data_IF_273388617600
#
_entry.id   IF_273388617600
#
_cell.length_a   1.000
_cell.length_b   1.000
_cell.length_c   1.000
_cell.angle_alpha   90.00
_cell.angle_beta   90.00
_cell.angle_gamma   90.00
#
_symmetry.space_group_name_H-M   'P 1'
#
loop_
_entity.id
_entity.type
_entity.pdbx_description
1 polymer ?
#
# COMPACT_ATOMS: atom_id res chain seq x y z
N UNK A 1 -4.24 20.09 -10.22
CA UNK A 1 -5.04 19.49 -9.31
C UNK A 1 -4.02 17.75 -9.71
N UNK A 2 -4.27 16.63 -8.57
CA UNK A 2 -3.54 15.85 -8.14
C UNK A 2 -4.33 14.57 -9.01
N UNK A 3 -3.31 13.88 -10.24
CA UNK A 3 -3.90 12.86 -11.20
C UNK A 3 -3.98 11.71 -9.95
N UNK A 4 -5.23 10.89 -10.72
CA UNK A 4 -5.82 10.15 -9.92
C UNK A 4 -5.31 8.44 -10.79
N UNK A 5 -4.97 7.51 -10.18
CA UNK A 5 -4.90 6.42 -11.16
C UNK A 5 -5.33 4.94 -10.61
N UNK A 6 -6.14 4.75 -11.16
CA UNK A 6 -7.01 3.22 -10.86
C UNK A 6 -6.81 2.15 -11.32
N UNK A 7 -5.57 1.28 -10.56
CA UNK A 7 -5.06 0.07 -11.04
C UNK A 7 -6.62 -1.20 -10.93
N UNK A 8 -7.30 -1.36 -12.43
CA UNK A 8 -7.81 -2.96 -12.40
C UNK A 8 -8.02 -3.35 -13.55
N UNK A 9 -8.16 -5.11 -13.11
CA UNK A 9 -8.10 -6.15 -14.09
C UNK A 9 -9.23 -6.07 -15.02
N UNK A 10 -8.90 -6.21 -16.49
CA UNK A 10 -9.80 -6.19 -17.35
C UNK A 10 -10.39 -6.77 -17.39
N UNK A 11 -10.69 -8.58 -16.68
CA UNK A 11 -11.78 -9.57 -16.40
C UNK A 11 -12.70 -8.70 -15.47
N UNK A 12 -12.79 -7.85 -14.43
CA UNK A 12 -13.31 -6.80 -12.95
C UNK A 12 -13.84 -5.99 -13.74
N UNK A 13 -14.82 -5.76 -14.41
CA UNK A 13 -15.34 -3.81 -15.28
C UNK A 13 -16.46 -3.99 -13.90
N UNK A 14 -16.76 -4.74 -13.06
CA UNK A 14 -17.72 -4.25 -12.20
C UNK A 14 -17.14 -3.53 -11.34
N UNK A 15 -15.76 -3.95 -10.50
CA UNK A 15 -15.08 -3.15 -9.75
C UNK A 15 -14.26 -1.86 -10.05
N UNK A 16 -14.33 -1.94 -11.78
CA UNK A 16 -13.80 -0.78 -12.29
C UNK A 16 -15.19 0.37 -12.04
N UNK A 17 -16.56 -0.09 -12.30
CA UNK A 17 -17.29 0.21 -11.77
C UNK A 17 -17.59 0.92 -10.95
N UNK A 18 -17.52 0.20 -9.99
CA UNK A 18 -17.94 0.87 -8.82
C UNK A 18 -16.89 1.85 -7.95
N UNK A 19 -15.35 1.71 -8.50
CA UNK A 19 -14.83 2.85 -8.65
C UNK A 19 -15.13 4.15 -9.26
N UNK A 20 -15.27 3.94 -10.33
CA UNK A 20 -15.74 5.16 -11.42
C UNK A 20 -16.94 6.10 -10.46
N UNK A 21 -18.15 5.35 -10.13
CA UNK A 21 -19.11 5.79 -8.99
C UNK A 21 -18.57 6.33 -8.47
N UNK A 22 -17.58 5.57 -7.42
CA UNK A 22 -17.01 6.84 -6.36
C UNK A 22 -16.40 7.96 -6.77
N UNK A 23 -15.73 7.87 -7.57
CA UNK A 23 -14.67 8.89 -7.65
C UNK A 23 -15.16 9.95 -8.45
N UNK A 24 -16.20 9.58 -9.63
CA UNK A 24 -17.21 10.83 -9.90
C UNK A 24 -18.30 11.41 -9.67
N UNK A 25 -18.62 10.56 -8.57
CA UNK A 25 -19.54 11.02 -6.82
C UNK A 25 -18.82 12.11 -6.17
N UNK A 26 -17.76 12.37 -6.56
CA UNK A 26 -16.70 13.14 -5.63
C UNK A 26 -16.17 14.37 -6.78
N UNK A 27 -16.27 13.89 -8.49
CA UNK A 27 -16.58 15.19 -9.28
C UNK A 27 -14.43 14.72 -9.04
N UNK A 28 -14.24 13.70 -9.01
CA UNK A 28 -12.55 13.31 -9.21
C UNK A 28 -12.15 12.65 -11.02
N UNK A 29 -11.65 13.40 -11.51
CA UNK A 29 -11.22 13.21 -12.78
C UNK A 29 -10.09 11.88 -12.46
N UNK A 30 -10.44 10.70 -13.25
CA UNK A 30 -9.12 9.62 -13.03
C UNK A 30 -8.55 8.92 -14.23
N UNK A 31 -7.91 8.09 -14.10
CA UNK A 31 -7.27 7.38 -15.63
C UNK A 31 -7.04 5.77 -14.99
N UNK A 32 -7.69 4.97 -15.49
CA UNK A 32 -7.33 3.40 -15.09
C UNK A 32 -6.31 3.03 -15.99
N UNK A 33 -5.33 2.50 -14.73
CA UNK A 33 -4.14 1.32 -15.49
C UNK A 33 -4.98 0.16 -15.25
N UNK A 34 -4.83 -0.80 -16.66
CA UNK A 34 -4.92 -1.74 -17.13
C UNK A 34 -3.73 -2.94 -16.12
N UNK A 35 -4.42 -3.37 -15.19
CA UNK A 35 -3.61 -4.12 -14.52
C UNK A 35 -3.24 -5.63 -15.37
N UNK A 36 -1.79 -6.36 -14.81
CA UNK A 36 -1.61 -7.19 -15.16
C UNK A 36 -2.09 -8.80 -14.82
N UNK A 37 -2.84 -9.19 -15.29
CA UNK A 37 -3.76 -10.76 -14.79
C UNK A 37 -3.02 -12.03 -14.77
N UNK A 38 -2.54 -12.37 -13.37
CA UNK A 38 -1.90 -13.22 -13.34
C UNK A 38 -2.69 -15.09 -13.56
N UNK A 39 -3.99 -14.52 -14.26
CA UNK A 39 -4.78 -15.99 -14.72
C UNK A 39 -4.21 -15.98 -16.25
N UNK A 40 -3.49 -15.15 -17.06
CA UNK A 40 -3.13 -14.98 -18.21
C UNK A 40 -1.84 -14.47 -18.70
N UNK A 41 -1.07 -14.09 -17.36
CA UNK A 41 -0.11 -13.66 -17.81
C UNK A 41 1.01 -15.14 -17.92
N UNK A 42 1.68 -15.32 -19.01
CA UNK A 42 3.30 -16.06 -18.41
C UNK A 42 4.16 -15.88 -17.22
N UNK A 43 4.44 -16.72 -17.00
CA UNK A 43 5.33 -16.89 -15.33
C UNK A 43 6.29 -16.56 -15.05
N UNK A 44 6.71 -16.77 -16.31
CA UNK A 44 8.48 -16.88 -16.99
C UNK A 44 8.59 -15.29 -17.34
N UNK A 45 7.76 -14.93 -18.22
CA UNK A 45 7.80 -13.53 -18.52
C UNK A 45 7.95 -12.70 -17.01
N UNK A 46 6.89 -12.80 -16.07
CA UNK A 46 6.85 -11.93 -14.98
C UNK A 46 7.79 -12.39 -13.60
N UNK A 47 8.25 -13.60 -14.12
CA UNK A 47 9.10 -13.18 -12.98
C UNK A 47 10.58 -12.60 -13.38
N UNK A 48 10.66 -12.96 -14.37
CA UNK A 48 12.07 -11.78 -15.39
C UNK A 48 12.15 -10.80 -14.94
N UNK A 49 10.73 -10.20 -15.55
CA UNK A 49 10.54 -8.26 -15.27
C UNK A 49 10.28 -8.36 -14.07
N UNK A 50 9.53 -8.98 -12.58
CA UNK A 50 9.80 -8.72 -11.39
C UNK A 50 11.25 -9.11 -10.64
N UNK A 51 12.27 -9.70 -11.35
CA UNK A 51 13.52 -9.77 -11.39
C UNK A 51 13.65 -10.89 -9.51
N UNK A 52 15.01 -11.44 -9.75
CA UNK A 52 14.90 -12.03 -7.96
C UNK A 52 16.09 -11.72 -7.61
N UNK A 53 16.16 -11.57 -6.41
CA UNK A 53 17.32 -10.83 -5.25
C UNK A 53 17.42 -11.22 -3.77
N UNK A 54 18.51 -10.97 -2.98
CA UNK A 54 18.86 -11.49 -1.74
C UNK A 54 17.57 -11.71 -0.48
N UNK A 55 16.61 -11.19 -1.05
CA UNK A 55 15.25 -11.21 -0.51
C UNK A 55 14.14 -11.77 -0.68
N UNK A 56 14.28 -12.52 -2.07
CA UNK A 56 12.93 -13.13 -2.71
C UNK A 56 12.60 -14.52 -1.85
N UNK A 57 13.96 -15.16 -1.25
CA UNK A 57 13.76 -16.66 -0.92
C UNK A 57 13.26 -16.15 0.68
N UNK A 58 13.46 -15.03 1.39
CA UNK A 58 12.49 -14.26 2.48
C UNK A 58 11.31 -13.95 2.49
N UNK A 59 11.14 -13.27 1.46
CA UNK A 59 9.42 -12.66 1.49
C UNK A 59 9.31 -13.06 -0.31
N UNK A 60 8.92 -14.66 0.05
CA UNK A 60 8.12 -15.11 -1.12
C UNK A 60 6.77 -14.05 -1.95
N UNK A 61 7.03 -14.45 -2.97
CA UNK A 61 5.69 -13.86 -3.85
C UNK A 61 4.95 -15.01 -4.89
N UNK A 62 3.77 -15.23 -4.76
CA UNK A 62 3.07 -15.47 -5.68
C UNK A 62 2.92 -14.80 -6.91
N UNK A 63 2.53 -15.52 -7.80
CA UNK A 63 2.50 -15.48 -9.86
C UNK A 63 1.49 -13.63 -10.08
N UNK A 64 0.88 -13.80 -8.50
CA UNK A 64 -0.31 -12.62 -8.54
C UNK A 64 0.20 -11.73 -7.40
N UNK A 65 1.29 -11.83 -6.60
CA UNK A 65 2.29 -10.70 -6.06
C UNK A 65 2.87 -10.38 -7.35
N UNK A 66 3.41 -10.51 -8.13
CA UNK A 66 4.50 -10.12 -9.12
C UNK A 66 3.42 -9.49 -9.76
N UNK A 67 2.49 -10.07 -10.45
CA UNK A 67 1.56 -9.05 -11.41
C UNK A 67 0.89 -7.85 -10.83
N UNK A 68 0.33 -7.97 -9.69
CA UNK A 68 0.00 -6.83 -8.67
C UNK A 68 1.48 -5.45 -8.82
N UNK A 69 2.45 -6.37 -8.29
CA UNK A 69 3.76 -4.84 -8.12
C UNK A 69 4.19 -4.58 -9.43
N UNK A 70 3.83 -5.28 -10.28
CA UNK A 70 4.41 -4.77 -11.95
C UNK A 70 3.27 -3.60 -12.59
N UNK A 71 2.13 -3.91 -11.84
CA UNK A 71 0.97 -3.16 -12.64
C UNK A 71 1.12 -1.67 -11.39
N UNK A 72 1.72 -1.83 -10.22
CA UNK A 72 1.95 -0.52 -9.79
C UNK A 72 3.17 0.27 -10.41
N UNK A 73 4.22 -0.51 -11.09
CA UNK A 73 5.09 0.03 -11.75
C UNK A 73 4.87 0.51 -12.86
N UNK A 74 3.66 -0.20 -13.43
CA UNK A 74 3.47 0.71 -15.07
C UNK A 74 2.59 1.99 -14.35
N UNK A 75 1.64 1.74 -13.46
CA UNK A 75 1.55 2.92 -12.84
C UNK A 75 2.35 4.51 -12.49
N UNK A 76 3.07 3.91 -12.26
CA UNK A 76 4.56 4.86 -11.38
C UNK A 76 5.14 5.10 -12.72
N UNK A 77 5.12 4.49 -13.80
CA UNK A 77 5.61 4.88 -15.26
C UNK A 77 4.78 5.73 -15.74
N UNK A 78 3.77 5.73 -16.19
CA UNK A 78 2.40 6.49 -16.13
C UNK A 78 2.60 8.12 -15.86
N UNK A 79 2.79 7.84 -13.84
CA UNK A 79 3.08 9.29 -13.46
C UNK A 79 4.45 9.99 -13.94
N UNK A 80 5.64 9.06 -14.20
CA UNK A 80 6.59 10.15 -14.68
C UNK A 80 6.36 10.41 -16.36
N UNK A 81 5.72 10.05 -17.02
CA UNK A 81 5.16 9.75 -18.38
C UNK A 81 4.31 11.43 -18.50
N UNK A 82 3.23 11.58 -17.33
CA UNK A 82 2.13 12.57 -17.04
C UNK A 82 2.93 13.97 -16.87
N UNK A 83 4.44 13.96 -16.84
CA UNK A 83 4.70 15.52 -16.37
C UNK A 83 4.45 15.82 -14.47
N UNK A 84 3.40 15.03 -14.12
CA UNK A 84 3.04 15.22 -12.79
C UNK A 84 4.09 15.56 -11.71
N UNK A 85 3.78 16.12 -11.00
CA UNK A 85 4.66 15.96 -9.49
C UNK A 85 4.64 14.99 -8.48
N UNK A 86 3.27 14.56 -8.39
CA UNK A 86 2.57 13.66 -7.40
C UNK A 86 1.60 13.05 -8.18
N UNK A 87 0.82 11.90 -7.86
CA UNK A 87 -0.12 11.11 -8.19
C UNK A 87 -1.12 10.39 -6.81
N UNK A 88 -2.07 10.17 -6.81
CA UNK A 88 -2.73 9.61 -5.70
C UNK A 88 -2.83 7.81 -6.67
N UNK A 89 -2.41 6.97 -6.01
CA UNK A 89 -2.73 5.49 -7.17
C UNK A 89 -3.89 4.90 -5.87
N UNK A 90 -4.61 4.21 -6.36
CA UNK A 90 -6.03 3.28 -5.93
C UNK A 90 -5.84 1.72 -6.82
N UNK A 91 -6.21 0.83 -5.87
CA UNK A 91 -6.52 -0.27 -6.29
C UNK A 91 -7.93 -0.21 -6.34
N UNK A 92 -8.67 -1.35 -7.41
CA UNK A 92 -9.49 -1.19 -7.11
C UNK A 92 -10.79 -2.41 -6.19
N UNK A 93 -10.05 -2.61 -4.98
CA UNK A 93 -10.59 -3.05 -4.24
C UNK A 93 -11.03 -1.29 -2.84
N UNK A 94 -10.56 -0.67 -3.35
CA UNK A 94 -10.69 0.89 -2.42
C UNK A 94 -12.25 1.13 -2.07
N UNK A 95 -12.40 1.03 -0.58
CA UNK A 95 -13.93 2.08 -0.54
C UNK A 95 -13.17 3.27 -0.15
N UNK A 96 -13.82 4.42 -0.58
CA UNK A 96 -13.24 5.81 -0.78
C UNK A 96 -13.94 6.26 0.83
N UNK A 97 -13.62 6.99 1.55
CA UNK A 97 -14.64 8.55 2.52
C UNK A 97 -14.51 9.54 2.10
N UNK A 98 -15.52 10.48 2.48
CA UNK A 98 -15.06 11.93 2.34
C UNK A 98 -14.40 12.66 2.58
N UNK A 99 -13.59 12.28 3.47
CA UNK A 99 -12.48 12.57 4.13
C UNK A 99 -10.97 12.65 3.28
N UNK A 100 -11.30 11.46 1.89
CA UNK A 100 -10.56 11.45 0.60
C UNK A 100 -10.64 12.83 -0.51
N UNK A 101 -11.96 12.68 -0.57
CA UNK A 101 -12.36 14.01 -1.48
C UNK A 101 -11.93 15.55 -0.84
N UNK A 102 -11.88 15.57 -0.04
CA UNK A 102 -11.22 16.67 0.92
C UNK A 102 -9.80 16.58 1.14
N UNK A 103 -9.31 15.72 1.12
CA UNK A 103 -8.14 15.72 1.44
C UNK A 103 -7.45 16.41 -0.03
N UNK A 104 -8.05 15.86 -1.30
CA UNK A 104 -7.77 15.88 -2.31
C UNK A 104 -8.00 17.56 -3.11
N UNK A 105 -9.13 18.26 -2.00
CA UNK A 105 -9.41 19.43 -2.29
C UNK A 105 -8.28 20.42 -1.49
N UNK A 106 -7.31 19.86 -0.82
CA UNK A 106 -6.19 20.87 -0.15
C UNK A 106 -5.16 20.85 -0.96
N UNK A 107 -4.23 21.66 -0.21
CA UNK A 107 -2.71 21.20 -1.07
C UNK A 107 -1.62 20.33 0.06
N UNK A 108 -2.32 18.74 -1.04
CA UNK A 108 -1.42 17.74 -0.59
C UNK A 108 -0.15 17.80 -0.76
N UNK A 109 0.21 17.88 -1.57
CA UNK A 109 1.39 18.11 -2.83
C UNK A 109 2.64 18.70 -1.35
N UNK A 110 2.07 20.34 -1.09
CA UNK A 110 2.73 21.16 -0.56
C UNK A 110 2.71 20.82 0.98
N UNK A 111 1.87 19.98 1.64
CA UNK A 111 1.60 19.34 3.29
C UNK A 111 2.96 18.31 2.99
N UNK A 112 2.86 17.40 2.01
CA UNK A 112 3.92 16.33 1.36
C UNK A 112 4.86 17.17 2.11
N UNK A 113 5.63 18.15 0.84
CA UNK A 113 6.61 18.89 0.78
C UNK A 113 7.47 19.19 2.24
N UNK A 114 6.62 20.55 2.56
CA UNK A 114 6.31 21.06 4.02
C UNK A 114 7.06 20.06 5.38
N UNK A 115 6.83 18.58 5.03
CA UNK A 115 7.29 17.74 6.11
C UNK A 115 8.04 16.85 5.48
N UNK A 116 8.65 16.95 4.59
CA UNK A 116 9.88 16.09 3.79
C UNK A 116 8.94 14.59 3.56
N UNK A 117 7.81 14.73 2.89
CA UNK A 117 7.46 13.14 2.64
C UNK A 117 7.61 12.74 1.27
N UNK A 118 7.47 11.59 0.96
CA UNK A 118 7.73 11.23 -0.49
C UNK A 118 6.25 10.34 -1.10
N UNK A 119 5.80 9.97 0.15
CA UNK A 119 4.55 9.37 -0.24
C UNK A 119 3.86 9.14 0.95
N UNK A 120 2.52 8.81 0.86
CA UNK A 120 1.66 9.08 1.76
C UNK A 120 0.40 7.87 1.88
N UNK A 121 0.85 6.91 2.95
CA UNK A 121 -0.40 5.74 2.77
C UNK A 121 -1.66 6.48 3.49
N UNK A 122 -2.78 6.08 2.55
CA UNK A 122 -3.95 6.50 2.69
C UNK A 122 -5.00 5.19 3.03
N UNK A 123 -5.05 3.97 3.13
CA UNK A 123 -5.40 2.45 3.27
C UNK A 123 -5.68 2.63 4.50
N UNK A 124 -6.85 1.94 5.37
CA UNK A 124 -7.29 1.10 6.29
C UNK A 124 -7.24 -0.64 6.19
N UNK A 125 -6.35 -1.10 6.69
CA UNK A 125 -6.80 -2.13 6.46
C UNK A 125 -7.53 -3.38 7.60
N UNK A 126 -8.46 -3.89 7.28
CA UNK A 126 -9.58 -4.17 8.34
C UNK A 126 -9.51 -5.63 8.99
N UNK A 127 -8.83 -6.42 8.26
CA UNK A 127 -8.46 -8.00 8.34
C UNK A 127 -7.65 -7.85 9.70
N UNK A 128 -8.16 -9.54 10.00
CA UNK A 128 -7.61 -9.86 10.81
C UNK A 128 -5.81 -10.16 10.55
N UNK A 129 -5.12 -10.54 11.67
CA UNK A 129 -4.92 -9.73 12.98
C UNK A 129 -5.06 -8.47 13.03
N UNK A 130 -5.63 -8.14 14.21
CA UNK A 130 -5.92 -6.70 14.46
C UNK A 130 -4.67 -5.87 14.55
N UNK A 131 -3.53 -6.98 14.78
CA UNK A 131 -2.00 -5.98 14.86
C UNK A 131 -1.83 -5.21 13.76
N UNK A 132 -2.11 -5.45 12.61
CA UNK A 132 -1.61 -5.01 11.58
C UNK A 132 -2.38 -3.69 11.43
N UNK A 133 -2.93 -2.82 12.09
CA UNK A 133 -4.11 -1.71 12.48
C UNK A 133 -3.09 -1.22 13.85
N UNK A 134 -1.99 -1.46 13.91
CA UNK A 134 -1.30 -1.22 14.99
C UNK A 134 0.21 -0.37 14.36
N UNK A 135 0.05 0.98 14.10
CA UNK A 135 1.66 1.01 13.09
C UNK A 135 2.12 2.25 14.53
N UNK A 136 4.17 2.25 14.33
CA UNK A 136 4.18 3.24 14.94
C UNK A 136 4.62 4.50 14.00
N UNK A 137 4.53 5.75 14.34
CA UNK A 137 4.95 6.78 13.95
C UNK A 137 4.93 8.11 14.77
N UNK A 138 5.60 8.88 14.18
CA UNK A 138 5.70 10.31 14.87
C UNK A 138 4.86 11.41 14.48
N UNK A 139 4.29 11.75 15.34
CA UNK A 139 2.86 13.13 15.11
C UNK A 139 3.75 14.20 14.09
N UNK A 140 3.20 14.83 12.81
CA UNK A 140 3.49 15.90 12.09
C UNK A 140 2.48 17.19 12.18
N UNK A 141 1.71 16.40 11.98
CA UNK A 141 0.34 18.04 11.59
C UNK A 141 -0.75 17.52 11.97
N UNK A 142 -1.99 18.50 12.45
CA UNK A 142 -3.08 18.20 12.21
C UNK A 142 -3.16 18.69 10.26
N UNK A 143 -4.53 17.88 9.82
CA UNK A 143 -4.48 18.18 7.98
C UNK A 143 -5.63 19.12 8.33
N UNK A 144 -4.91 20.31 7.26
CA UNK A 144 -6.01 21.27 7.03
C UNK A 144 -6.99 21.17 6.28
N UNK A 145 -8.77 20.95 6.58
CA UNK A 145 -9.61 20.89 6.16
C UNK A 145 -10.18 19.67 5.94
N UNK A 146 -9.83 18.69 6.87
CA UNK A 146 -9.77 17.17 7.88
C UNK A 146 -9.86 17.64 9.24
N UNK A 147 -10.88 17.74 9.93
CA UNK A 147 -11.22 17.71 11.24
C UNK A 147 -10.80 16.74 11.94
N UNK A 148 -9.93 16.39 13.04
CA UNK A 148 -10.16 14.97 13.57
C UNK A 148 -9.07 13.74 12.49
N UNK A 149 -8.62 14.66 11.78
CA UNK A 149 -7.33 14.00 10.72
C UNK A 149 -5.57 14.53 11.41
N UNK A 150 -4.86 13.40 11.67
CA UNK A 150 -3.48 13.51 11.70
C UNK A 150 -2.73 12.86 10.68
N UNK A 151 -1.66 14.02 10.55
CA UNK A 151 -0.62 13.13 9.59
C UNK A 151 0.29 12.80 10.67
N UNK A 152 0.81 11.79 9.95
CA UNK A 152 2.13 11.07 10.84
C UNK A 152 3.11 10.57 10.47
N UNK A 153 4.69 10.55 10.38
CA UNK A 153 5.21 9.94 10.13
C UNK A 153 5.59 8.36 10.38
N UNK A 154 5.46 7.68 9.26
CA UNK A 154 5.65 5.99 9.26
C UNK A 154 6.81 5.53 10.00
N UNK A 155 7.14 5.03 10.90
CA UNK A 155 8.54 4.48 11.70
C UNK A 155 8.28 2.96 12.12
N UNK A 156 7.30 2.22 11.55
CA UNK A 156 7.40 0.61 11.00
C UNK A 156 6.79 0.32 9.93
N UNK A 157 6.87 -0.94 9.79
CA UNK A 157 6.25 -1.12 8.36
C UNK A 157 4.88 -1.04 8.53
N UNK A 158 3.81 -0.68 7.48
CA UNK A 158 2.48 -0.52 7.08
C UNK A 158 2.09 -0.93 5.75
N UNK A 159 1.56 -2.66 5.58
CA UNK A 159 1.58 -3.20 4.72
C UNK A 159 0.22 -2.99 3.79
N UNK A 160 0.26 -3.51 2.66
CA UNK A 160 -0.90 -2.89 1.65
C UNK A 160 -0.68 -1.49 0.77
N UNK A 161 -1.43 -1.93 -0.21
CA UNK A 161 -1.61 -0.83 -1.40
C UNK A 161 -2.07 -0.22 -2.10
N UNK A 162 -3.57 -0.59 -1.65
CA UNK A 162 -4.58 -0.65 -2.32
C UNK A 162 -5.08 1.55 -2.78
N UNK A 163 -4.38 2.50 -1.23
CA UNK A 163 -4.27 3.60 -1.30
C UNK A 163 -3.35 3.90 -0.77
N UNK A 164 -2.24 4.96 -2.21
CA UNK A 164 -1.19 6.14 -1.45
C UNK A 164 -0.86 6.88 -2.64
N UNK A 165 -0.57 8.29 -2.06
CA UNK A 165 0.15 9.43 -2.92
C UNK A 165 1.69 9.09 -2.64
N UNK A 166 2.00 9.37 -4.25
CA UNK A 166 3.85 9.63 -4.21
C UNK A 166 4.52 10.49 -5.10
N UNK A 167 5.08 10.97 -4.68
CA UNK A 167 5.70 11.78 -5.69
C UNK A 167 6.82 11.24 -6.81
N UNK A 168 6.69 12.30 -7.78
CA UNK A 168 7.55 11.72 -8.81
C UNK A 168 9.00 11.41 -8.90
N UNK A 169 9.37 12.54 -7.94
CA UNK A 169 10.66 12.54 -7.79
C UNK A 169 11.54 11.07 -6.67
N UNK A 170 10.50 10.80 -5.82
CA UNK A 170 10.03 9.33 -5.13
C UNK A 170 10.24 7.98 -6.30
N UNK A 171 9.59 8.05 -7.33
CA UNK A 171 9.25 7.18 -8.42
C UNK A 171 10.59 7.12 -9.05
N UNK A 172 10.94 8.34 -9.36
CA UNK A 172 12.40 8.57 -9.86
C UNK A 172 13.82 7.73 -9.19
N UNK A 173 13.53 8.21 -7.97
CA UNK A 173 15.11 7.35 -7.02
C UNK A 173 14.50 6.06 -6.86
N UNK A 174 13.47 5.44 -6.32
CA UNK A 174 13.33 4.15 -6.16
C UNK A 174 13.00 3.23 -8.01
N UNK A 175 12.94 3.70 -8.78
CA UNK A 175 13.05 2.93 -9.87
C UNK A 175 14.47 3.12 -10.63
N UNK A 176 15.77 4.10 -10.32
CA UNK A 176 16.80 4.27 -10.43
C UNK A 176 17.95 3.11 -9.56
N UNK A 177 17.36 3.33 -8.00
CA UNK A 177 18.32 2.31 -6.73
C UNK A 177 17.95 1.42 -6.74
N UNK A 178 16.58 0.45 -7.24
CA UNK A 178 15.75 -0.47 -7.10
C UNK A 178 14.71 -0.61 -8.77
N UNK A 179 15.75 -0.89 -9.81
CA UNK A 179 15.03 -0.98 -11.07
C UNK A 179 14.06 -2.29 -11.01
N UNK A 180 13.95 -3.33 -10.53
CA UNK A 180 13.49 -4.33 -10.20
C UNK A 180 12.92 -4.39 -8.74
N UNK A 181 11.44 -5.14 -9.04
CA UNK A 181 11.17 -5.24 -7.57
C UNK A 181 11.61 -6.03 -6.76
N UNK A 182 12.01 -7.39 -6.89
CA UNK A 182 12.63 -8.42 -5.73
C UNK A 182 11.25 -9.19 -5.08
N UNK A 183 10.27 -8.30 -4.56
CA UNK A 183 9.75 -8.60 -3.29
C UNK A 183 8.08 -7.48 -3.97
N UNK A 184 6.90 -8.09 -3.10
CA UNK A 184 5.92 -7.41 -3.25
C UNK A 184 5.83 -6.10 -3.25
N UNK A 185 5.17 -5.56 -3.77
CA UNK A 185 4.94 -3.76 -3.74
C UNK A 185 4.57 -3.11 -2.64
N UNK A 186 4.14 -3.86 -1.58
CA UNK A 186 3.74 -3.70 -0.48
C UNK A 186 4.46 -3.83 0.76
N UNK A 187 5.76 -5.05 0.64
CA UNK A 187 6.90 -4.85 1.13
C UNK A 187 8.36 -3.56 0.34
N UNK A 188 7.75 -3.60 -0.69
CA UNK A 188 8.96 -2.77 -1.30
C UNK A 188 8.25 -1.07 -1.13
N UNK A 189 7.73 -0.71 -0.99
CA UNK A 189 7.22 0.42 -0.31
C UNK A 189 7.25 1.27 1.09
N UNK A 190 6.39 -0.05 1.96
CA UNK A 190 6.96 0.28 3.44
C UNK A 190 6.47 -0.65 4.50
N UNK A 191 7.58 -2.16 3.80
CA UNK A 191 7.83 -2.96 4.34
C UNK A 191 9.32 -2.93 4.76
N UNK A 192 9.52 -1.98 6.12
CA UNK A 192 11.56 -2.07 6.78
C UNK A 192 12.04 -3.36 6.66
N UNK A 193 11.66 -4.74 6.09
CA UNK A 193 12.05 -5.98 6.05
C UNK A 193 12.76 -5.85 4.76
N UNK A 194 12.08 -5.49 4.10
CA UNK A 194 12.81 -5.01 2.47
C UNK A 194 13.96 -4.16 2.35
N UNK A 195 13.55 -2.77 3.30
CA UNK A 195 15.03 -1.81 3.17
C UNK A 195 15.02 -1.23 1.96
N UNK A 196 14.39 -1.74 1.36
CA UNK A 196 13.97 -0.93 -0.62
C UNK A 196 13.39 0.44 -0.11
N UNK A 197 12.23 0.57 -0.91
CA UNK A 197 11.47 1.44 -1.11
C UNK A 197 11.17 2.71 0.64
N UNK A 198 11.05 2.00 1.56
CA UNK A 198 10.94 2.04 3.31
C UNK A 198 12.14 3.10 3.05
N UNK A 199 13.27 2.66 3.10
CA UNK A 199 14.34 3.79 3.61
C UNK A 199 14.75 4.50 2.43
N UNK A 200 14.24 4.56 1.08
CA UNK A 200 14.50 5.59 0.12
C UNK A 200 13.24 6.53 -0.05
N UNK A 201 12.24 6.37 1.29
CA UNK A 201 10.52 7.10 0.88
C UNK A 201 10.43 7.95 2.83
N UNK A 202 10.61 8.92 2.73
CA UNK A 202 9.94 9.57 3.66
C UNK A 202 8.46 9.03 3.80
N UNK A 203 7.96 7.84 3.96
CA UNK A 203 6.28 7.71 3.97
C UNK A 203 6.21 8.18 5.14
N UNK A 204 4.96 8.98 4.88
CA UNK A 204 4.20 9.30 5.90
C UNK A 204 2.39 8.06 5.85
N UNK A 205 1.67 8.64 6.97
CA UNK A 205 0.33 8.06 7.15
C UNK A 205 -0.98 8.88 7.42
N UNK A 206 -1.85 8.38 7.20
CA UNK A 206 -2.95 9.48 7.89
C UNK A 206 -3.84 8.38 8.97
N UNK A 207 -4.38 9.27 9.88
CA UNK A 207 -4.86 8.47 10.92
C UNK A 207 -6.11 9.58 11.59
N UNK A 208 -7.84 9.49 11.21
CA UNK A 208 -8.30 8.39 10.46
C UNK A 208 -7.92 8.30 9.27
N UNK A 209 -7.94 6.57 8.74
CA UNK A 209 -7.37 6.71 7.59
C UNK A 209 -8.45 6.74 6.14
N UNK A 210 -8.26 7.43 4.90
CA UNK A 210 -9.23 7.87 4.53
C UNK A 210 -9.91 7.12 2.95
N UNK A 211 -8.85 5.60 3.35
CA UNK A 211 -9.28 4.60 2.31
C UNK A 211 -9.85 3.33 3.07
N UNK A 212 -10.72 2.58 2.91
CA UNK A 212 -10.49 1.66 3.21
C UNK A 212 -10.25 0.29 2.49
N UNK A 213 -9.68 -0.47 2.96
CA UNK A 213 -9.31 -1.89 1.91
C UNK A 213 -10.40 -2.95 1.88
N UNK A 214 -10.86 -2.77 1.21
CA UNK A 214 -12.42 -3.76 1.05
C UNK A 214 -11.56 -5.40 0.78
N UNK A 215 -10.42 -5.79 1.59
CA UNK A 215 -9.98 -7.51 1.33
C UNK A 215 -11.42 -8.17 1.97
N UNK A 216 -12.70 -8.00 2.65
CA UNK A 216 -13.51 -9.41 2.85
C UNK A 216 -14.36 -9.51 1.54
N UNK A 217 -14.85 -8.55 1.20
CA UNK A 217 -15.94 -8.57 -0.41
C UNK A 217 -14.80 -9.02 -1.67
N UNK A 218 -13.79 -8.54 -1.79
CA UNK A 218 -13.08 -8.86 -2.91
C UNK A 218 -12.03 -9.62 -2.98
N UNK A 219 -11.99 -10.42 -1.60
CA UNK A 219 -10.86 -11.30 -1.06
C UNK A 219 -9.63 -11.59 -1.89
N UNK A 220 -8.64 -11.52 -1.51
CA UNK A 220 -7.21 -11.36 -2.23
C UNK A 220 -6.85 -12.95 -2.90
N UNK A 221 -7.20 -13.36 -3.67
CA UNK A 221 -6.77 -14.41 -4.53
C UNK A 221 -5.53 -14.83 -4.17
N UNK A 222 -4.60 -13.30 -3.96
CA UNK A 222 -3.12 -13.84 -3.56
C UNK A 222 -3.06 -14.62 -2.02
N UNK A 223 -3.69 -14.10 -1.13
CA UNK A 223 -3.89 -14.58 0.08
C UNK A 223 -4.35 -16.42 0.68
N UNK A 224 -5.35 -16.69 -0.72
CA UNK A 224 -5.09 -17.78 -0.50
C UNK A 224 -3.77 -18.98 -1.41
N UNK A 225 -3.10 -18.21 -2.59
CA UNK A 225 -1.98 -18.73 -2.98
C UNK A 225 -0.52 -19.00 -2.04
N UNK A 226 -0.64 -17.53 -1.15
CA UNK A 226 0.53 -17.53 -0.32
C UNK A 226 0.26 -18.43 0.98
N UNK A 227 -0.72 -19.08 1.10
CA UNK A 227 -1.25 -20.00 2.37
C UNK A 227 -1.02 -21.32 2.18
N UNK A 228 -0.69 -21.70 0.34
CA UNK A 228 -0.84 -22.46 -0.38
C UNK A 228 0.76 -22.79 -0.04
N UNK A 229 1.81 -22.01 -1.01
CA UNK A 229 2.87 -22.01 -0.59
C UNK A 229 3.82 -22.35 0.18
N UNK A 230 3.24 -21.50 1.50
CA UNK A 230 3.83 -21.38 2.91
C UNK A 230 3.95 -22.85 3.34
N UNK A 231 2.65 -23.63 2.87
CA UNK A 231 2.79 -25.25 3.35
C UNK A 231 4.00 -25.78 2.50
N UNK A 232 4.61 -25.69 1.31
CA UNK A 232 5.04 -26.47 0.42
C UNK A 232 6.87 -25.81 0.76
N UNK A 233 6.42 -25.09 1.14
CA UNK A 233 7.94 -24.13 1.57
C UNK A 233 8.10 -24.91 3.40
N UNK A 234 8.63 -25.43 3.18
CA UNK A 234 9.03 -25.89 4.95
C UNK A 234 9.68 -24.71 6.15
N UNK A 235 9.33 -24.66 7.27
CA UNK A 235 9.92 -23.66 7.93
C UNK A 235 10.92 -24.22 8.49
N UNK A 236 12.03 -23.07 8.59
CA UNK A 236 13.62 -23.51 9.09
C UNK A 236 13.45 -22.93 10.50
N UNK A 237 12.72 -22.98 11.47
CA UNK A 237 12.57 -21.74 12.87
C UNK A 237 13.44 -21.98 13.71
N UNK A 238 14.83 -21.75 13.68
CA UNK A 238 15.42 -21.15 14.75
C UNK A 238 16.05 -19.71 14.29
N UNK A 239 16.82 -19.66 13.13
CA UNK A 239 17.46 -18.53 12.53
C UNK A 239 16.31 -17.41 12.02
N UNK A 240 14.89 -17.87 11.81
CA UNK A 240 14.04 -16.73 11.58
C UNK A 240 13.70 -16.26 13.10
N UNK A 241 13.59 -17.47 14.21
CA UNK A 241 13.61 -16.56 15.33
C UNK A 241 14.27 -15.84 16.17
N UNK A 242 15.78 -15.78 15.83
CA UNK A 242 16.74 -15.01 15.84
C UNK A 242 16.84 -13.82 15.15
N UNK A 243 16.53 -13.74 14.01
CA UNK A 243 16.43 -12.84 13.06
C UNK A 243 15.51 -11.89 13.59
N UNK A 244 14.23 -12.54 13.66
CA UNK A 244 12.80 -11.28 14.54
C UNK A 244 13.07 -10.87 15.74
N UNK A 245 13.92 -11.25 16.43
CA UNK A 245 14.29 -10.80 18.00
C UNK A 245 15.39 -9.89 17.81
N UNK A 246 16.26 -9.94 17.02
CA UNK A 246 17.51 -8.38 16.56
C UNK A 246 16.69 -7.42 15.83
N UNK A 247 15.34 -7.93 15.15
CA UNK A 247 14.83 -6.74 14.23
C UNK A 247 13.65 -5.91 15.29
N UNK A 248 13.10 -7.10 16.21
CA UNK A 248 12.60 -6.11 17.64
C UNK A 248 13.58 -5.62 18.46
N UNK A 249 14.61 -5.91 18.51
CA UNK A 249 15.48 -5.05 19.28
C UNK A 249 16.12 -3.82 18.67
N UNK A 250 15.79 -3.51 17.64
CA UNK A 250 15.76 -2.69 16.40
C UNK A 250 15.11 -1.59 16.36
N UNK A 251 13.66 -2.13 16.22
CA UNK A 251 12.68 -1.75 16.63
C UNK A 251 12.58 -1.24 17.26
N UNK A 252 12.38 -1.98 18.80
CA UNK A 252 12.60 -1.07 20.01
C UNK A 252 13.43 0.03 20.26
N UNK A 253 14.94 0.35 19.75
CA UNK A 253 15.36 1.62 19.64
C UNK A 253 15.05 2.56 19.32
N UNK A 254 14.31 2.11 18.36
CA UNK A 254 13.19 3.18 17.47
C UNK A 254 11.95 3.79 17.94
N UNK A 255 11.83 2.97 19.47
CA UNK A 255 10.89 4.13 20.46
C UNK A 255 11.68 5.14 21.39
N UNK A 256 13.04 5.28 21.02
CA UNK A 256 13.62 6.09 21.68
C UNK A 256 13.82 7.79 21.16
N UNK A 257 12.96 7.72 20.06
CA UNK A 257 12.50 8.80 18.96
C UNK A 257 11.61 9.45 18.81
N UNK A 258 10.56 9.33 19.50
CA UNK A 258 9.45 9.85 19.91
C UNK A 258 8.14 9.32 19.17
N UNK A 259 8.23 7.84 18.65
CA UNK A 259 7.54 6.87 17.79
C UNK A 259 6.60 6.15 18.41
N UNK A 260 5.33 6.98 18.29
CA UNK A 260 4.06 6.46 19.46
C UNK A 260 2.97 5.25 18.06
N UNK A 261 2.53 4.44 19.56
CA UNK A 261 1.78 3.15 18.11
C UNK A 261 0.79 3.56 18.20
N UNK A 262 0.25 4.25 17.29
CA UNK A 262 -1.04 4.36 16.23
C UNK A 262 -2.26 3.44 15.61
N UNK A 263 -3.04 3.64 16.48
CA UNK A 263 -4.44 2.61 16.32
C UNK A 263 -5.10 3.02 14.79
N UNK A 264 -4.99 2.11 14.06
CA UNK A 264 -5.66 3.06 12.76
C UNK A 264 -6.98 2.87 13.17
N UNK A 265 -7.55 4.26 12.58
CA UNK A 265 -9.16 3.77 12.45
C UNK A 265 -9.49 4.09 10.65
N UNK A 266 -10.58 4.18 10.46
CA UNK A 266 -11.09 4.24 9.23
C UNK A 266 -12.10 5.62 9.34
N UNK A 267 -12.06 6.57 8.29
CA UNK A 267 -12.66 8.21 8.58
C UNK A 267 -14.31 7.91 7.71
N UNK A 268 -14.36 6.79 7.22
CA UNK A 268 -15.75 6.54 6.48
C UNK A 268 -16.72 5.65 7.79
N UNK A 269 -17.50 5.42 7.21
CA UNK A 269 -18.43 3.86 7.33
C UNK A 269 -17.92 3.13 6.80
N UNK A 270 -17.68 1.70 7.60
CA UNK A 270 -16.87 0.47 7.09
C UNK A 270 -18.22 -0.20 6.62
N UNK A 271 -18.03 -0.89 5.30
CA UNK A 271 -19.19 -1.77 4.61
C UNK A 271 -19.92 -2.61 5.67
N UNK A 272 -21.32 -2.49 5.78
CA UNK A 272 -22.00 -3.58 6.56
C UNK A 272 -21.54 -5.09 6.43
N UNK A 273 -21.15 -5.59 7.47
CA UNK A 273 -20.37 -6.88 7.41
C UNK A 273 -21.35 -7.52 7.40
N UNK A 274 -21.62 -8.40 6.17
CA UNK A 274 -22.43 -9.46 6.01
C UNK A 274 -21.33 -10.56 7.01
N UNK A 275 -21.23 -10.24 7.96
CA UNK A 275 -21.22 -11.36 9.20
C UNK A 275 -21.34 -13.06 9.07
N UNK A 276 -20.50 -13.90 8.36
CA UNK A 276 -20.96 -15.12 8.56
C UNK A 276 -20.39 -15.88 10.12
N UNK A 277 -21.81 -16.23 10.95
CA UNK A 277 -21.30 -16.14 12.16
C UNK A 277 -20.19 -17.21 12.59
N UNK A 278 -19.57 -17.13 13.56
CA UNK A 278 -18.44 -17.58 14.08
C UNK A 278 -19.03 -19.39 14.20
N UNK A 279 -18.32 -19.95 13.32
CA UNK A 279 -18.31 -21.36 13.44
C UNK A 279 -17.48 -21.58 14.02
N UNK A 280 -17.34 -22.23 15.51
CA UNK A 280 -16.67 -22.44 16.65
C UNK A 280 -15.17 -23.11 16.17
#
# INVERSE_FOLDING_TARGET
MLPVYVINLARQPERLDFMARQLDGYGLDWQRIEAIDARTADDADIAEQFGIGPLSGKLPSTLADRCCSLSNKLAWEQVLQSGQKAALILEDDALLSDNLADLLKTDVEGMMRQHGLDALKLEYWPARPARRRRIYGQRLAAVRGLPDTTLYRLLSSGFGTCAYIITADAIRRMLRDFPDMQVPVDHYLFGQQAGMGFRALNSGFLNPAPVYHNVTEYGSDIAMERRQQKISIGEQPIRSWLERRFFRLGHNLQCLTGATCVRMEFAGQPPETTAKPDMS
#
